data_IF_193651729419
#
_entry.id   IF_193651729419
#
_cell.length_a   1.000
_cell.length_b   1.000
_cell.length_c   1.000
_cell.angle_alpha   90.00
_cell.angle_beta   90.00
_cell.angle_gamma   90.00
#
_symmetry.space_group_name_H-M   'P 1'
#
loop_
_entity.id
_entity.type
_entity.pdbx_description
1 polymer ?
#
# COMPACT_ATOMS: atom_id res chain seq x y z
N UNK A 1 -13.05 1.97 -27.82
CA UNK A 1 -12.79 2.76 -27.21
C UNK A 1 -12.64 3.25 -25.78
N UNK A 2 -13.35 2.39 -25.15
CA UNK A 2 -13.78 2.85 -23.58
C UNK A 2 -11.83 1.49 -22.64
N UNK A 3 -11.83 0.50 -23.40
CA UNK A 3 -11.10 -0.36 -22.86
C UNK A 3 -9.84 0.52 -23.10
N UNK A 4 -9.07 1.71 -24.09
CA UNK A 4 -8.12 2.43 -23.96
C UNK A 4 -8.37 3.50 -22.93
N UNK A 5 -9.10 4.20 -22.16
CA UNK A 5 -9.32 5.17 -20.92
C UNK A 5 -9.09 3.95 -19.46
N UNK A 6 -9.93 3.03 -19.15
CA UNK A 6 -9.45 2.36 -18.11
C UNK A 6 -8.79 2.32 -17.48
N UNK A 7 -7.03 2.37 -18.02
CA UNK A 7 -5.54 2.04 -17.83
C UNK A 7 -5.32 3.54 -17.35
N UNK A 8 -6.03 4.58 -17.53
CA UNK A 8 -6.16 5.78 -16.98
C UNK A 8 -6.65 6.49 -15.82
N UNK A 9 -7.96 5.75 -15.25
CA UNK A 9 -8.73 5.51 -14.68
C UNK A 9 -7.58 5.01 -12.92
N UNK A 10 -7.45 3.81 -13.61
CA UNK A 10 -6.69 2.81 -12.36
C UNK A 10 -4.96 3.25 -12.18
N UNK A 11 -4.76 4.20 -13.64
CA UNK A 11 -3.47 4.69 -13.28
C UNK A 11 -3.45 5.02 -11.52
N UNK A 12 -3.76 6.01 -10.88
CA UNK A 12 -3.57 6.83 -9.80
C UNK A 12 -4.03 5.85 -8.46
N UNK A 13 -5.19 4.73 -8.78
CA UNK A 13 -5.64 3.85 -7.61
C UNK A 13 -4.36 2.76 -7.98
N UNK A 14 -3.89 2.51 -8.88
CA UNK A 14 -2.34 1.98 -8.29
C UNK A 14 -1.23 2.36 -7.70
N UNK A 15 -0.88 3.71 -8.04
CA UNK A 15 0.07 4.37 -7.07
C UNK A 15 -0.26 3.84 -5.56
N UNK A 16 -1.28 4.30 -5.34
CA UNK A 16 -1.83 4.28 -4.16
C UNK A 16 -1.42 2.63 -3.02
N UNK A 17 -1.29 1.60 -4.52
CA UNK A 17 -1.89 0.43 -3.77
C UNK A 17 -0.46 0.04 -3.49
N UNK A 18 0.42 0.46 -4.68
CA UNK A 18 1.82 0.53 -4.41
C UNK A 18 2.61 0.89 -3.20
N UNK A 19 1.83 2.16 -2.42
CA UNK A 19 2.86 2.78 -1.30
C UNK A 19 1.86 2.04 -0.60
N UNK A 20 0.66 1.78 -0.49
CA UNK A 20 -0.36 1.09 0.31
C UNK A 20 0.62 -0.33 0.62
N UNK A 21 1.29 -1.55 0.05
CA UNK A 21 2.05 -1.90 -0.07
C UNK A 21 3.38 -2.21 0.26
N UNK A 22 4.13 -1.06 0.14
CA UNK A 22 5.43 -0.81 0.42
C UNK A 22 5.31 0.06 2.24
N UNK A 23 4.34 0.83 2.76
CA UNK A 23 4.73 1.06 4.28
C UNK A 23 4.88 0.13 5.27
N UNK A 24 4.25 -1.49 5.15
CA UNK A 24 4.98 -2.23 6.25
C UNK A 24 6.10 -2.73 6.10
N UNK A 25 6.88 -3.16 4.59
CA UNK A 25 7.41 -3.04 4.33
C UNK A 25 8.92 -2.01 4.54
N UNK A 26 8.95 -1.04 5.14
CA UNK A 26 9.72 0.33 5.71
C UNK A 26 9.71 -0.41 7.10
N UNK A 27 8.87 -0.50 7.44
CA UNK A 27 8.55 -0.60 8.92
C UNK A 27 9.27 -1.79 9.19
N UNK A 28 9.01 -2.96 8.43
CA UNK A 28 9.68 -4.46 8.66
C UNK A 28 11.12 -4.03 8.17
N UNK A 29 12.07 -3.07 7.45
CA UNK A 29 13.28 -2.57 7.29
C UNK A 29 13.83 -1.90 8.75
N UNK A 30 12.89 -1.12 9.33
CA UNK A 30 13.19 -0.32 10.28
C UNK A 30 13.62 -1.37 11.43
N UNK A 31 12.81 -2.40 11.67
CA UNK A 31 12.90 -3.91 12.72
C UNK A 31 14.47 -4.12 12.58
N UNK A 32 15.14 -4.09 10.86
CA UNK A 32 16.37 -4.49 10.74
C UNK A 32 17.12 -4.29 11.28
N UNK A 33 17.43 -2.70 11.06
CA UNK A 33 17.99 -1.58 11.37
C UNK A 33 18.18 -1.42 12.60
N UNK A 34 16.96 -1.31 13.43
CA UNK A 34 17.51 -1.55 15.24
C UNK A 34 17.79 -2.58 15.70
N UNK A 35 17.68 -3.73 15.05
CA UNK A 35 18.34 -5.44 15.46
C UNK A 35 19.97 -5.24 15.16
N UNK A 36 20.23 -4.91 13.96
CA UNK A 36 21.40 -4.41 13.70
C UNK A 36 22.64 -3.44 14.63
N UNK A 37 21.63 -2.55 15.06
CA UNK A 37 22.21 -1.43 16.48
C UNK A 37 22.28 -2.53 17.50
N UNK A 38 21.18 -3.20 18.19
CA UNK A 38 21.37 -4.33 19.39
C UNK A 38 22.76 -4.92 19.06
N UNK A 39 23.10 -6.06 17.49
CA UNK A 39 24.00 -6.69 17.50
C UNK A 39 25.69 -5.39 17.96
N UNK A 40 25.21 -4.68 17.03
CA UNK A 40 26.84 -3.49 17.27
C UNK A 40 26.75 -3.71 18.82
N UNK A 41 25.70 -2.48 19.58
CA UNK A 41 26.01 -2.65 20.76
C UNK A 41 26.35 -3.62 21.77
N UNK A 42 26.04 -5.21 21.47
CA UNK A 42 26.66 -6.30 21.97
C UNK A 42 28.26 -6.48 21.48
N UNK A 43 28.51 -6.22 20.42
CA UNK A 43 30.02 -6.03 19.61
C UNK A 43 30.72 -5.12 21.02
N UNK A 44 30.47 -3.93 20.86
CA UNK A 44 31.00 -3.36 21.58
C UNK A 44 31.41 -3.17 22.87
N UNK A 45 30.19 -3.70 23.97
CA UNK A 45 30.05 -3.59 25.18
C UNK A 45 29.91 -5.10 26.08
N UNK A 46 29.97 -5.94 24.96
CA UNK A 46 29.69 -7.11 25.59
C UNK A 46 28.16 -7.47 25.55
N UNK A 47 27.55 -7.79 26.58
CA UNK A 47 26.25 -7.78 27.50
C UNK A 47 26.13 -6.75 27.98
N UNK A 48 27.09 -5.87 27.92
CA UNK A 48 26.52 -4.07 29.02
C UNK A 48 25.75 -3.63 28.20
N UNK A 49 25.21 -3.17 29.13
CA UNK A 49 23.93 -1.90 29.68
C UNK A 49 22.69 -2.72 28.74
N UNK A 50 21.93 -3.52 29.70
CA UNK A 50 20.50 -4.01 28.99
C UNK A 50 19.64 -3.39 28.63
N UNK A 51 19.86 -1.34 29.11
CA UNK A 51 19.01 -0.50 28.80
C UNK A 51 18.96 -0.08 27.12
N UNK A 52 20.36 -0.21 26.88
CA UNK A 52 20.77 0.53 25.75
C UNK A 52 20.25 -0.64 24.48
N UNK A 53 20.28 -1.72 24.67
CA UNK A 53 19.54 -2.64 24.12
C UNK A 53 18.40 -3.38 23.87
N UNK A 54 17.77 -2.61 25.13
CA UNK A 54 16.28 -2.01 25.07
C UNK A 54 15.68 -1.18 24.29
N UNK A 55 16.56 0.12 24.17
CA UNK A 55 16.09 1.12 23.55
C UNK A 55 16.24 0.55 22.06
N UNK A 56 17.67 0.20 21.38
CA UNK A 56 16.99 -0.30 19.80
C UNK A 56 16.47 -1.19 19.71
N UNK A 57 16.27 -2.03 20.33
CA UNK A 57 15.17 -3.09 20.01
C UNK A 57 13.47 -2.28 20.56
N UNK A 58 13.58 -1.37 21.30
CA UNK A 58 12.25 -0.86 21.06
C UNK A 58 11.59 0.37 20.09
N UNK A 59 13.01 0.88 19.78
CA UNK A 59 13.07 1.41 18.22
C UNK A 59 12.53 0.56 16.98
N UNK A 60 13.20 -0.53 16.96
CA UNK A 60 12.65 -1.21 15.87
C UNK A 60 11.61 -1.42 16.04
N UNK A 61 10.71 -1.99 17.20
CA UNK A 61 9.27 -1.96 16.99
C UNK A 61 8.66 -1.01 17.10
N UNK A 62 9.32 0.37 17.39
CA UNK A 62 8.21 1.68 16.81
C UNK A 62 7.84 1.50 15.42
N UNK A 63 9.44 1.76 14.90
CA UNK A 63 9.29 2.05 13.49
C UNK A 63 8.24 0.67 12.30
N UNK A 64 8.22 -0.73 12.99
CA UNK A 64 7.05 -0.99 12.55
C UNK A 64 5.60 -1.13 13.16
N UNK A 65 5.45 -0.19 14.19
CA UNK A 65 3.98 0.41 14.17
C UNK A 65 4.17 1.28 13.43
N UNK A 66 4.59 2.13 12.92
CA UNK A 66 4.62 3.45 12.28
C UNK A 66 4.48 2.76 10.53
N UNK A 67 4.98 1.96 9.85
CA UNK A 67 4.50 1.27 9.22
C UNK A 67 3.36 0.84 8.71
N UNK A 68 3.22 0.37 9.94
CA UNK A 68 1.26 -0.46 10.13
C UNK A 68 0.15 0.89 10.17
N UNK A 69 0.36 1.62 10.98
CA UNK A 69 -0.07 2.92 10.73
C UNK A 69 -0.59 3.76 9.95
N UNK A 70 0.59 3.48 9.02
CA UNK A 70 0.81 4.67 7.89
C UNK A 70 -0.09 3.48 6.69
N UNK A 71 0.01 1.97 6.96
CA UNK A 71 -0.21 1.54 5.53
C UNK A 71 -2.05 1.30 6.15
N UNK A 72 -2.37 0.96 7.40
CA UNK A 72 -3.65 0.68 7.47
C UNK A 72 -5.17 1.94 6.56
N UNK A 73 -4.36 3.47 6.70
CA UNK A 73 -5.42 3.90 6.06
C UNK A 73 -5.25 4.44 4.76
N UNK A 74 -3.82 4.03 4.13
CA UNK A 74 -3.68 3.93 2.63
C UNK A 74 -4.80 2.37 2.10
N UNK A 75 -4.63 1.33 2.61
CA UNK A 75 -5.39 0.02 2.52
C UNK A 75 -6.77 0.89 2.02
N UNK A 76 -7.51 1.18 3.43
CA UNK A 76 -8.28 1.56 3.04
C UNK A 76 -9.12 2.66 2.01
N UNK A 77 -8.08 3.56 1.95
CA UNK A 77 -8.71 4.75 0.45
C UNK A 77 -8.35 4.01 -0.46
N UNK A 78 -7.42 3.09 -0.58
CA UNK A 78 -7.35 2.73 -2.16
C UNK A 78 -8.67 1.81 -2.17
N UNK A 79 -9.11 0.96 -1.65
CA UNK A 79 -10.36 0.07 -1.06
C UNK A 79 -11.44 1.09 -1.55
N UNK A 80 -11.91 1.98 -0.99
CA UNK A 80 -12.97 3.01 -1.44
C UNK A 80 -12.61 3.37 -3.01
N UNK A 81 -11.73 3.95 -3.55
CA UNK A 81 -11.39 4.51 -4.55
C UNK A 81 -11.71 3.48 -5.75
N UNK A 82 -11.11 2.36 -5.46
CA UNK A 82 -11.40 0.79 -6.44
C UNK A 82 -12.11 0.74 -6.56
N UNK A 83 -13.34 0.46 -5.57
CA UNK A 83 -14.61 -0.05 -5.82
C UNK A 83 -15.50 0.73 -6.92
N UNK A 84 -14.96 2.31 -6.05
CA UNK A 84 -15.73 3.03 -7.40
C UNK A 84 -15.60 3.25 -8.63
N UNK A 85 -14.14 3.21 -8.88
CA UNK A 85 -13.81 3.42 -10.29
C UNK A 85 -14.39 1.66 -10.75
N UNK A 86 -14.23 0.90 -10.40
CA UNK A 86 -14.98 -0.22 -10.72
C UNK A 86 -16.82 -0.44 -11.30
N UNK A 87 -16.95 0.48 -10.85
CA UNK A 87 -18.88 0.89 -10.79
C UNK A 87 -18.86 1.79 -11.70
N UNK A 88 -17.48 2.53 -12.02
CA UNK A 88 -18.30 3.71 -13.15
C UNK A 88 -17.34 3.06 -14.28
N UNK A 89 -17.09 2.59 -14.44
CA UNK A 89 -16.36 0.90 -15.36
C UNK A 89 -17.36 0.35 -16.06
N UNK A 90 -17.76 -0.63 -15.29
CA UNK A 90 -19.05 -1.24 -15.22
C UNK A 90 -20.30 -0.43 -15.77
N UNK A 91 -20.41 1.02 -15.39
CA UNK A 91 -21.50 1.75 -15.42
C UNK A 91 -21.18 1.65 -17.46
N UNK A 92 -20.01 2.46 -17.63
CA UNK A 92 -19.93 2.63 -18.79
C UNK A 92 -19.70 1.80 -20.14
N UNK A 93 -19.66 0.65 -19.54
CA UNK A 93 -19.81 -0.83 -20.41
C UNK A 93 -21.07 -1.23 -20.36
N UNK A 94 -21.44 -1.17 -19.84
CA UNK A 94 -23.12 -1.18 -19.76
C UNK A 94 -23.89 -0.13 -21.10
N UNK A 95 -23.17 1.35 -20.68
CA UNK A 95 -23.95 2.08 -21.89
C UNK A 95 -23.45 2.11 -22.90
N UNK A 96 -21.85 1.54 -23.14
CA UNK A 96 -21.40 0.91 -24.43
C UNK A 96 -22.39 -0.20 -25.37
N UNK A 97 -22.55 -0.81 -24.20
CA UNK A 97 -23.24 -2.30 -24.89
C UNK A 97 -24.96 -1.59 -25.40
N UNK A 98 -25.55 -1.00 -25.10
CA UNK A 98 -26.53 -0.72 -25.18
C UNK A 98 -26.88 0.26 -26.34
N UNK A 99 -25.53 1.33 -26.25
CA UNK A 99 -25.75 1.95 -27.75
C UNK A 99 -25.53 0.97 -28.83
N UNK A 100 -24.58 0.27 -28.89
CA UNK A 100 -24.60 -0.81 -29.99
C UNK A 100 -25.33 -1.17 -30.20
N UNK A 101 -26.21 -1.97 -29.12
CA UNK A 101 -27.70 -2.86 -29.54
C UNK A 101 -28.82 -2.10 -30.00
N UNK A 102 -29.06 -0.69 -29.62
CA UNK A 102 -29.85 0.14 -30.09
C UNK A 102 -29.75 0.52 -31.62
N UNK A 103 -28.10 0.25 -32.19
CA UNK A 103 -27.96 0.50 -33.47
C UNK A 103 -27.46 -0.53 -34.51
N UNK A 104 -27.43 -1.86 -33.78
CA UNK A 104 -27.77 -2.84 -34.70
C UNK A 104 -29.03 -3.10 -34.83
N UNK A 105 -30.16 -2.72 -33.91
CA UNK A 105 -31.69 -2.71 -34.31
C UNK A 105 -32.56 -1.96 -35.64
N UNK A 106 -31.34 -1.07 -35.79
CA UNK A 106 -32.25 0.00 -36.78
C UNK A 106 -31.24 -0.14 -38.21
N UNK A 107 -30.21 -1.21 -38.14
CA UNK A 107 -30.37 -1.91 -39.86
C UNK A 107 -30.69 -2.68 -40.07
#
# INVERSE_FOLDING_TARGET
>A
AIMRETPKIESGINVVKIFAAIAPLLGLLGTVVGMIGTFQSITLFGTGDPKIMAGDISMALVTTAMGLIAAIPLILAHSIVASRSKSIIHLLDEQAAGIVAAHSEKE
#
